data_IF_696918071170
#
_entry.id   IF_696918071170
#
_cell.length_a   1.000
_cell.length_b   1.000
_cell.length_c   1.000
_cell.angle_alpha   90.00
_cell.angle_beta   90.00
_cell.angle_gamma   90.00
#
_symmetry.space_group_name_H-M   'P 1'
#
loop_
_entity.id
_entity.type
_entity.pdbx_description
1 polymer ?
#
# COMPACT_ATOMS: atom_id res chain seq x y z
N UNK A 1 18.13 -30.89 -6.19
CA UNK A 1 16.84 -30.57 -6.21
C UNK A 1 17.02 -28.83 -5.73
N UNK A 2 16.05 -28.20 -6.27
CA UNK A 2 16.60 -26.51 -5.83
C UNK A 2 16.22 -26.61 -4.53
N UNK A 3 17.01 -26.01 -3.74
CA UNK A 3 16.82 -25.63 -2.18
C UNK A 3 15.22 -24.12 -2.11
N UNK A 4 14.47 -24.64 -2.26
CA UNK A 4 13.85 -23.54 -2.37
C UNK A 4 13.54 -22.76 -0.64
N UNK A 5 14.11 -21.81 -0.93
CA UNK A 5 14.71 -20.62 0.60
C UNK A 5 14.07 -20.62 1.49
N UNK A 6 14.09 -21.14 2.60
CA UNK A 6 13.35 -21.42 4.15
C UNK A 6 13.14 -20.05 4.02
N UNK A 7 12.91 -18.81 3.87
CA UNK A 7 12.66 -17.49 3.96
C UNK A 7 11.30 -17.63 5.09
N UNK A 8 11.20 -17.97 6.27
CA UNK A 8 9.56 -17.85 7.32
C UNK A 8 9.09 -16.57 7.16
N UNK A 9 8.84 -16.11 5.64
CA UNK A 9 8.29 -14.79 5.31
C UNK A 9 6.37 -14.85 5.49
N UNK A 10 6.05 -14.40 5.70
CA UNK A 10 4.48 -14.37 5.66
C UNK A 10 4.23 -13.91 3.96
N UNK A 11 3.13 -14.38 3.86
CA UNK A 11 2.62 -13.99 2.36
C UNK A 11 2.61 -12.16 2.07
N UNK A 12 2.37 -11.33 3.26
CA UNK A 12 2.08 -10.08 3.53
C UNK A 12 4.05 -9.46 3.48
N UNK A 13 4.72 -10.18 3.98
CA UNK A 13 6.30 -9.36 3.97
C UNK A 13 6.68 -9.60 2.51
N UNK A 14 6.42 -10.64 2.01
CA UNK A 14 7.21 -11.27 0.69
C UNK A 14 6.14 -9.87 -0.24
N UNK A 15 5.02 -9.75 0.06
CA UNK A 15 4.62 -9.23 -1.25
C UNK A 15 4.96 -7.08 -1.18
N UNK A 16 5.20 -6.92 0.57
CA UNK A 16 5.89 -5.94 0.74
C UNK A 16 7.37 -5.44 0.28
N UNK A 17 7.99 -7.10 0.21
CA UNK A 17 9.42 -7.12 -1.08
C UNK A 17 9.26 -6.66 -2.20
N UNK A 18 8.10 -7.49 -2.73
CA UNK A 18 7.77 -7.70 -4.02
C UNK A 18 7.60 -6.07 -4.65
N UNK A 19 6.68 -5.41 -3.81
CA UNK A 19 6.14 -3.74 -3.76
C UNK A 19 7.54 -3.03 -4.00
N UNK A 20 8.38 -3.46 -2.97
CA UNK A 20 9.65 -2.39 -2.93
C UNK A 20 10.35 -1.99 -4.11
N UNK A 21 10.67 -3.08 -5.10
CA UNK A 21 11.21 -2.85 -6.12
C UNK A 21 10.08 -2.55 -7.33
N UNK A 22 9.13 -2.42 -6.87
CA UNK A 22 8.28 -1.81 -8.22
C UNK A 22 8.29 -0.41 -8.89
N UNK A 23 8.16 -0.15 -9.74
CA UNK A 23 8.45 1.15 -10.44
C UNK A 23 7.11 2.14 -10.23
N UNK A 24 6.10 1.60 -10.27
CA UNK A 24 4.43 1.48 -9.74
C UNK A 24 4.11 2.04 -8.24
N UNK A 25 4.62 1.61 -7.64
CA UNK A 25 4.53 1.37 -6.12
C UNK A 25 3.47 2.54 -5.53
N UNK A 26 3.52 4.01 -5.86
CA UNK A 26 3.41 5.13 -5.42
C UNK A 26 2.03 5.29 -6.26
N UNK A 27 1.79 4.67 -7.22
CA UNK A 27 0.39 5.22 -8.25
C UNK A 27 -0.24 3.75 -7.71
N UNK A 28 0.30 2.81 -7.52
CA UNK A 28 -0.80 1.61 -7.18
C UNK A 28 -1.14 2.31 -6.05
N UNK A 29 -0.69 2.73 -4.66
CA UNK A 29 -1.23 3.00 -3.36
C UNK A 29 -1.87 4.21 -3.59
N UNK A 30 -1.40 5.19 -4.25
CA UNK A 30 -2.83 6.44 -4.62
C UNK A 30 -3.58 5.71 -5.13
N UNK A 31 -4.10 4.67 -6.37
CA UNK A 31 -5.49 4.14 -6.80
C UNK A 31 -6.06 3.37 -5.90
N UNK A 32 -5.27 2.72 -4.68
CA UNK A 32 -6.27 1.94 -3.94
C UNK A 32 -6.63 2.84 -2.97
N UNK A 33 -5.80 3.98 -1.88
CA UNK A 33 -6.00 5.41 -1.30
C UNK A 33 -7.88 6.01 -2.05
N UNK A 34 -7.33 5.93 -3.38
CA UNK A 34 -8.88 6.74 -4.43
C UNK A 34 -10.15 6.00 -3.98
N UNK A 35 -9.96 4.40 -4.51
CA UNK A 35 -10.82 3.50 -4.68
C UNK A 35 -11.70 3.10 -3.91
N UNK A 36 -10.79 2.46 -2.47
CA UNK A 36 -11.28 1.59 -1.85
C UNK A 36 -10.60 2.37 -0.31
N UNK A 37 -10.12 2.57 -0.02
CA UNK A 37 -9.18 3.43 0.80
C UNK A 37 -8.95 2.25 2.16
N UNK A 38 -9.24 2.40 3.15
CA UNK A 38 -9.68 1.79 4.71
C UNK A 38 -10.31 0.66 4.69
N UNK A 39 -10.97 0.21 3.74
CA UNK A 39 -11.80 -1.03 4.02
C UNK A 39 -10.79 -2.01 2.29
N UNK A 40 -9.85 -1.88 2.28
CA UNK A 40 -8.56 -2.83 1.02
C UNK A 40 -7.99 -3.44 1.81
N UNK A 41 -8.00 -5.08 1.51
CA UNK A 41 -7.10 -6.23 2.17
C UNK A 41 -5.95 -6.12 1.68
N UNK A 42 -5.14 -6.65 1.79
CA UNK A 42 -3.74 -7.53 1.72
C UNK A 42 -2.54 -5.94 1.23
N UNK A 43 -2.01 -6.29 0.61
CA UNK A 43 -0.10 -4.96 0.28
C UNK A 43 -0.70 -4.62 -0.79
N UNK A 44 -1.14 -3.28 -0.67
CA UNK A 44 -0.81 -2.09 -1.85
C UNK A 44 0.25 -0.89 -1.81
N UNK A 45 1.06 -0.79 -2.70
CA UNK A 45 1.78 -0.03 -2.95
C UNK A 45 2.87 -0.25 -1.83
N UNK A 46 3.13 -1.84 -1.27
CA UNK A 46 4.03 -2.05 -0.09
C UNK A 46 3.47 -1.94 1.53
N UNK A 47 2.06 -1.19 1.94
CA UNK A 47 1.52 -0.95 3.16
C UNK A 47 1.01 -2.18 2.93
N UNK A 48 0.60 -2.97 4.33
CA UNK A 48 0.19 -3.58 4.82
C UNK A 48 -1.53 -2.55 4.88
N UNK A 49 -2.73 -3.98 5.34
CA UNK A 49 -3.98 -3.48 5.77
C UNK A 49 -4.01 -1.93 6.85
N UNK A 50 -3.61 -2.46 7.98
CA UNK A 50 -3.22 -1.72 8.80
C UNK A 50 -2.36 -0.36 8.94
N UNK A 51 -1.56 -0.45 8.20
CA UNK A 51 -0.75 0.61 7.84
C UNK A 51 -1.87 1.67 6.86
N UNK A 52 -2.23 1.29 5.81
CA UNK A 52 -3.30 2.17 4.86
C UNK A 52 -4.40 2.21 5.64
N UNK A 53 -4.70 2.19 6.78
CA UNK A 53 -5.76 2.31 8.02
C UNK A 53 -5.17 3.79 7.85
N UNK A 54 -4.12 3.57 8.25
CA UNK A 54 -3.47 4.37 9.46
C UNK A 54 -3.48 5.88 8.39
N UNK A 55 -2.82 5.53 7.53
CA UNK A 55 -2.79 6.86 6.68
C UNK A 55 -3.97 7.10 5.96
N UNK A 56 -4.53 6.44 5.45
CA UNK A 56 -6.07 7.16 4.88
C UNK A 56 -6.67 8.26 5.25
N UNK A 57 -6.61 8.31 6.64
CA UNK A 57 -7.38 10.22 6.99
C UNK A 57 -6.45 11.11 6.73
N UNK A 58 -5.18 10.93 6.86
CA UNK A 58 -4.17 11.44 6.48
C UNK A 58 -3.98 12.27 4.79
N UNK A 59 -3.94 11.44 4.39
CA UNK A 59 -4.13 11.20 2.67
C UNK A 59 -5.43 11.97 2.53
N UNK A 60 -6.71 11.63 2.81
CA UNK A 60 -7.84 12.54 2.29
C UNK A 60 -7.94 13.98 3.19
N UNK A 61 -6.86 13.83 4.35
CA UNK A 61 -7.25 15.87 4.58
C UNK A 61 -5.89 16.20 3.86
N UNK A 62 -5.29 15.61 3.61
CA UNK A 62 -3.95 16.74 2.66
C UNK A 62 -4.83 16.43 1.19
N UNK A 63 -6.14 15.78 0.47
CA UNK A 63 -6.48 16.27 -0.71
C UNK A 63 -7.21 16.95 -0.77
N UNK A 64 -8.16 17.46 0.60
CA UNK A 64 -8.83 18.20 0.41
C UNK A 64 -8.71 19.20 0.91
N UNK A 65 -7.85 19.66 1.60
CA UNK A 65 -7.11 21.26 1.22
C UNK A 65 -6.31 21.52 0.24
N UNK A 66 -6.04 20.65 -0.66
CA UNK A 66 -5.67 20.75 -2.30
C UNK A 66 -7.25 21.87 -3.15
N UNK A 67 -7.93 20.82 -2.51
CA UNK A 67 -9.13 21.05 -3.28
C UNK A 67 -10.50 22.53 -2.78
N UNK A 68 -9.80 23.03 -2.12
CA UNK A 68 -10.52 24.52 -1.51
C UNK A 68 -10.24 26.14 -1.88
N UNK A 69 -9.03 25.92 -2.61
CA UNK A 69 -8.27 26.80 -3.94
C UNK A 69 -8.71 26.68 -4.98
N UNK A 70 -10.45 27.20 -4.73
CA UNK A 70 -10.65 28.03 -6.65
C UNK A 70 -11.83 28.95 -6.06
#
# INVERSE_FOLDING_TARGET
MPEWDDQDLSDQELAARLCAECEVRRACLELDLRTVGADAFGVWGGLSDEDRRALHPVWRARRNGRGGQS
#
